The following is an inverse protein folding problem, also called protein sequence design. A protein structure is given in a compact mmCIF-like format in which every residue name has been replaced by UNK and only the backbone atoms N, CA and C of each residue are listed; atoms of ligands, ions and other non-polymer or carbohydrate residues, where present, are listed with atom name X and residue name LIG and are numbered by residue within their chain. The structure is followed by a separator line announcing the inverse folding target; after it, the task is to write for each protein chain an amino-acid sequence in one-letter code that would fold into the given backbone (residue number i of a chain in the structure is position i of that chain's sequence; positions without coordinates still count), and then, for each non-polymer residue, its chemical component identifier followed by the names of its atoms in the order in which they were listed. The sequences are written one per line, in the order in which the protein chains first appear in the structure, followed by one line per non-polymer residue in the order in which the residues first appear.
data_IF_470128318973
#
_entry.id   IF_470128318973
#
_cell.length_a   1.000
_cell.length_b   1.000
_cell.length_c   1.000
_cell.angle_alpha   90.00
_cell.angle_beta   90.00
_cell.angle_gamma   90.00
#
_symmetry.space_group_name_H-M   'P 1'
#
loop_
_entity.id
_entity.type
_entity.pdbx_description
1 polymer ?
#
# COMPACT_ATOMS: atom_id res chain seq x y z
N UNK A 1 6.84 -49.72 -40.32
CA UNK A 1 6.24 -49.74 -41.93
C UNK A 1 6.08 -49.15 -42.65
N UNK A 2 4.23 -48.84 -42.54
CA UNK A 2 3.45 -47.88 -43.50
C UNK A 2 3.89 -46.28 -43.04
N UNK A 3 4.11 -45.90 -41.57
CA UNK A 3 4.28 -44.74 -41.02
C UNK A 3 5.35 -43.81 -41.39
N UNK A 4 6.50 -44.52 -41.42
CA UNK A 4 7.75 -44.04 -41.03
C UNK A 4 7.97 -43.95 -43.08
N UNK A 5 7.54 -44.44 -43.85
CA UNK A 5 7.14 -44.19 -45.19
C UNK A 5 6.70 -43.32 -45.44
N UNK A 6 5.74 -42.83 -44.90
CA UNK A 6 4.61 -41.81 -45.26
C UNK A 6 5.41 -40.44 -44.54
N UNK A 7 6.02 -40.44 -43.41
CA UNK A 7 6.50 -39.43 -42.76
C UNK A 7 8.20 -38.75 -43.34
N UNK A 8 8.48 -39.35 -44.45
CA UNK A 8 9.98 -39.60 -45.15
C UNK A 8 9.39 -38.96 -46.78
N UNK A 9 8.24 -39.39 -46.82
CA UNK A 9 7.61 -39.18 -47.98
C UNK A 9 7.12 -37.26 -48.13
N UNK A 10 6.50 -37.24 -46.98
CA UNK A 10 5.95 -35.93 -46.48
C UNK A 10 7.21 -35.16 -46.88
N UNK A 11 7.80 -35.11 -46.39
CA UNK A 11 9.26 -34.41 -45.90
C UNK A 11 9.80 -33.76 -47.08
N UNK A 12 9.84 -35.08 -48.02
CA UNK A 12 10.31 -35.22 -49.71
C UNK A 12 9.41 -34.16 -50.44
N UNK A 13 8.31 -34.22 -49.91
CA UNK A 13 7.39 -32.89 -50.84
C UNK A 13 7.05 -31.87 -50.22
N UNK A 14 7.58 -31.88 -48.81
CA UNK A 14 6.82 -29.85 -47.83
C UNK A 14 8.18 -29.44 -48.20
N UNK A 15 9.59 -29.92 -47.50
CA UNK A 15 11.24 -29.85 -46.92
C UNK A 15 12.06 -30.64 -47.55
N UNK A 16 12.25 -30.64 -49.52
CA UNK A 16 12.98 -31.05 -50.03
C UNK A 16 14.20 -30.23 -49.72
N UNK A 17 14.36 -29.05 -49.20
CA UNK A 17 15.78 -28.29 -48.64
C UNK A 17 16.61 -29.00 -47.45
N UNK A 18 15.84 -29.73 -46.69
CA UNK A 18 16.51 -30.45 -45.51
C UNK A 18 16.51 -31.60 -46.01
N UNK A 19 15.97 -32.48 -46.85
CA UNK A 19 16.43 -33.92 -47.37
C UNK A 19 18.25 -33.82 -48.59
N UNK A 20 17.76 -32.88 -48.88
CA UNK A 20 19.37 -32.30 -49.61
C UNK A 20 20.06 -31.89 -48.87
N UNK A 21 20.39 -31.04 -47.84
CA UNK A 21 21.14 -30.31 -47.34
C UNK A 21 21.34 -30.31 -45.47
N UNK A 22 20.24 -31.39 -45.15
CA UNK A 22 19.47 -31.71 -43.79
C UNK A 22 19.52 -29.74 -43.02
N UNK A 23 19.41 -29.66 -42.13
CA UNK A 23 19.64 -28.46 -41.19
C UNK A 23 20.05 -27.27 -41.64
N UNK A 24 19.78 -26.46 -42.05
CA UNK A 24 20.78 -25.43 -42.78
C UNK A 24 19.89 -24.00 -41.44
N UNK A 25 20.92 -22.59 -41.85
CA UNK A 25 20.40 -21.34 -41.34
C UNK A 25 18.72 -21.18 -41.39
N UNK A 26 18.63 -21.41 -42.54
CA UNK A 26 16.99 -21.25 -43.48
C UNK A 26 16.17 -22.18 -42.17
N UNK A 27 16.25 -23.36 -42.51
CA UNK A 27 15.61 -23.80 -41.28
C UNK A 27 15.76 -23.89 -40.32
N UNK A 28 16.79 -23.43 -39.67
CA UNK A 28 16.54 -23.26 -38.46
C UNK A 28 16.50 -22.10 -37.96
N UNK A 29 16.03 -20.91 -38.58
CA UNK A 29 15.39 -19.37 -38.30
C UNK A 29 13.86 -20.10 -38.37
N UNK A 30 13.57 -20.87 -39.36
CA UNK A 30 11.99 -21.43 -39.61
C UNK A 30 11.62 -21.45 -38.35
N UNK A 31 12.51 -22.67 -37.78
CA UNK A 31 11.73 -23.74 -36.35
C UNK A 31 12.16 -22.32 -35.19
N UNK A 32 12.88 -21.20 -35.25
CA UNK A 32 13.12 -20.58 -34.17
C UNK A 32 11.47 -19.94 -34.13
N UNK A 33 10.53 -19.99 -34.69
CA UNK A 33 9.55 -18.87 -35.05
C UNK A 33 8.16 -19.94 -35.17
N UNK A 34 8.60 -21.21 -34.85
CA UNK A 34 7.69 -22.22 -34.75
C UNK A 34 6.99 -22.40 -36.21
N UNK A 35 7.44 -22.03 -37.22
CA UNK A 35 6.94 -22.24 -38.48
C UNK A 35 7.35 -23.36 -39.43
N UNK A 36 8.04 -24.36 -38.79
CA UNK A 36 8.08 -25.60 -39.10
C UNK A 36 9.32 -25.81 -40.06
N UNK A 37 9.93 -26.19 -41.15
CA UNK A 37 10.91 -26.34 -41.52
C UNK A 37 11.05 -26.10 -43.45
N UNK A 38 9.54 -25.55 -43.40
CA UNK A 38 9.37 -24.89 -44.70
C UNK A 38 8.21 -23.65 -44.71
N UNK A 39 9.33 -22.24 -44.41
CA UNK A 39 8.44 -21.26 -44.66
C UNK A 39 7.43 -20.79 -45.59
N UNK A 40 7.88 -21.51 -46.43
CA UNK A 40 6.74 -21.04 -47.14
C UNK A 40 5.86 -21.95 -48.05
N UNK A 41 5.10 -22.83 -47.27
CA UNK A 41 3.99 -23.71 -47.31
C UNK A 41 2.82 -22.57 -47.26
N UNK A 42 2.02 -22.91 -47.90
CA UNK A 42 0.46 -22.36 -48.20
C UNK A 42 -0.07 -22.17 -47.04
N UNK A 43 -0.14 -23.89 -46.10
CA UNK A 43 -0.84 -23.87 -44.63
C UNK A 43 1.12 -24.16 -44.07
N UNK A 44 1.44 -23.25 -43.05
CA UNK A 44 2.40 -23.43 -42.63
C UNK A 44 2.61 -24.68 -41.66
N UNK A 45 3.10 -25.36 -41.60
CA UNK A 45 3.16 -26.48 -40.39
C UNK A 45 3.99 -25.72 -39.08
N UNK A 46 3.84 -26.23 -38.02
CA UNK A 46 4.22 -25.58 -36.79
C UNK A 46 5.58 -26.97 -36.20
N UNK A 47 6.48 -26.75 -34.98
CA UNK A 47 7.67 -27.76 -34.73
C UNK A 47 7.06 -28.91 -34.70
N UNK A 48 5.93 -29.01 -34.45
CA UNK A 48 5.67 -30.24 -33.39
C UNK A 48 5.17 -31.29 -34.34
N UNK A 49 4.35 -30.73 -35.69
CA UNK A 49 4.08 -31.50 -37.32
C UNK A 49 5.76 -31.74 -37.40
N UNK A 50 6.38 -30.84 -38.00
CA UNK A 50 7.76 -31.41 -38.60
C UNK A 50 8.68 -32.04 -37.90
N UNK A 51 9.05 -31.99 -36.75
CA UNK A 51 10.30 -33.00 -35.66
C UNK A 51 9.33 -34.36 -35.34
N UNK A 52 8.06 -34.75 -35.44
CA UNK A 52 7.70 -35.85 -35.39
C UNK A 52 7.99 -36.55 -36.36
N UNK A 53 7.70 -35.71 -38.10
CA UNK A 53 8.07 -36.30 -39.66
C UNK A 53 9.68 -36.64 -39.41
N UNK A 54 10.23 -35.75 -38.82
CA UNK A 54 11.85 -35.91 -39.02
C UNK A 54 12.01 -37.21 -38.00
N UNK A 55 11.82 -37.19 -36.80
CA UNK A 55 12.01 -38.39 -36.06
C UNK A 55 11.59 -39.60 -36.52
N UNK A 56 10.24 -39.47 -37.12
CA UNK A 56 9.72 -41.13 -37.44
C UNK A 56 10.50 -41.35 -38.74
N UNK A 57 11.00 -40.19 -39.77
CA UNK A 57 11.42 -40.42 -40.87
C UNK A 57 12.87 -40.75 -40.70
N UNK A 58 13.45 -39.61 -39.83
CA UNK A 58 15.38 -40.28 -39.48
C UNK A 58 15.61 -41.37 -38.72
N UNK A 59 14.71 -41.79 -37.64
CA UNK A 59 14.83 -42.99 -37.28
C UNK A 59 14.00 -43.85 -36.47
N UNK A 60 12.91 -43.49 -36.87
CA UNK A 60 11.84 -44.81 -37.08
C UNK A 60 11.81 -45.66 -38.46
N UNK A 61 12.89 -44.85 -39.73
CA UNK A 61 12.77 -45.84 -40.74
C UNK A 61 14.06 -46.51 -40.84
N UNK A 62 14.77 -45.96 -39.62
CA UNK A 62 16.43 -46.83 -40.16
C UNK A 62 16.31 -47.77 -38.76
N UNK A 63 15.75 -47.47 -37.95
CA UNK A 63 15.14 -48.84 -36.56
C UNK A 63 14.38 -49.60 -37.56
N UNK A 64 13.47 -49.72 -38.30
CA UNK A 64 12.79 -51.01 -39.68
C UNK A 64 14.01 -51.68 -39.98
N UNK A 65 14.80 -50.83 -40.71
CA UNK A 65 16.08 -51.62 -41.24
C UNK A 65 17.05 -52.50 -40.29
N UNK A 66 17.04 -52.08 -38.99
CA UNK A 66 17.78 -52.68 -38.25
C UNK A 66 18.05 -54.45 -38.79
N UNK A 67 17.31 -55.16 -38.72
CA UNK A 67 16.82 -56.50 -39.09
C UNK A 67 17.78 -56.85 -40.29
N UNK A 68 18.24 -55.97 -41.17
CA UNK A 68 18.93 -55.78 -42.54
C UNK A 68 20.80 -56.32 -42.39
N UNK A 69 20.85 -55.56 -41.19
CA UNK A 69 22.19 -55.07 -41.29
C UNK A 69 22.79 -56.17 -40.51
N UNK A 70 23.64 -57.14 -41.32
CA UNK A 70 25.09 -57.83 -40.31
C UNK A 70 25.84 -57.07 -38.84
N UNK A 71 25.68 -58.14 -38.27
CA UNK A 71 26.24 -58.28 -36.98
C UNK A 71 28.08 -57.73 -37.20
N UNK A 72 28.57 -58.06 -38.33
CA UNK A 72 29.73 -57.64 -38.84
C UNK A 72 29.56 -56.50 -39.28
N UNK A 73 28.81 -55.78 -40.07
CA UNK A 73 28.45 -54.46 -40.85
C UNK A 73 27.73 -52.87 -39.87
N UNK A 74 27.86 -53.30 -38.37
CA UNK A 74 27.48 -52.38 -37.57
C UNK A 74 27.83 -50.65 -37.80
N UNK A 75 29.32 -50.87 -38.44
CA UNK A 75 29.66 -49.62 -38.63
C UNK A 75 29.15 -48.14 -39.39
N UNK A 76 28.09 -49.27 -40.69
CA UNK A 76 27.84 -48.40 -41.42
C UNK A 76 26.34 -47.68 -40.74
N UNK A 77 25.67 -48.70 -40.38
CA UNK A 77 24.62 -48.89 -39.36
C UNK A 77 24.93 -47.59 -38.43
N UNK A 78 25.85 -47.17 -37.84
CA UNK A 78 26.10 -46.32 -36.51
C UNK A 78 26.20 -45.24 -37.19
N UNK A 79 27.34 -45.16 -38.54
CA UNK A 79 27.21 -44.47 -39.33
C UNK A 79 25.94 -43.23 -39.40
N UNK A 80 24.77 -44.10 -40.24
CA UNK A 80 23.55 -43.61 -40.38
C UNK A 80 23.01 -42.77 -38.91
N UNK A 81 22.95 -43.62 -38.02
CA UNK A 81 23.03 -43.16 -36.77
C UNK A 81 22.65 -42.12 -36.51
N UNK A 82 24.11 -41.62 -36.42
CA UNK A 82 24.66 -40.79 -35.52
C UNK A 82 24.36 -39.33 -36.28
N UNK A 83 24.79 -40.00 -38.25
CA UNK A 83 24.17 -38.59 -38.92
C UNK A 83 22.86 -38.34 -38.96
N UNK A 84 21.61 -39.03 -38.44
CA UNK A 84 20.58 -38.65 -38.00
C UNK A 84 19.91 -38.19 -37.05
N UNK A 85 20.80 -38.64 -35.63
CA UNK A 85 20.57 -38.42 -34.76
C UNK A 85 21.02 -37.02 -34.86
N UNK A 86 22.49 -36.28 -34.80
CA UNK A 86 22.95 -35.32 -35.61
C UNK A 86 21.93 -34.23 -36.17
N UNK A 87 20.67 -34.68 -37.41
CA UNK A 87 20.14 -33.98 -37.62
C UNK A 87 19.25 -33.65 -36.82
N UNK A 88 18.38 -34.51 -36.34
CA UNK A 88 17.61 -34.33 -35.42
C UNK A 88 17.51 -33.23 -34.16
N UNK A 89 18.84 -33.80 -33.32
CA UNK A 89 19.08 -32.56 -32.40
C UNK A 89 19.71 -31.01 -32.92
N UNK A 90 19.80 -30.95 -34.35
CA UNK A 90 20.10 -29.90 -34.78
C UNK A 90 19.00 -29.05 -34.45
N UNK A 91 17.78 -29.81 -35.14
CA UNK A 91 16.19 -29.51 -35.24
C UNK A 91 15.76 -29.17 -34.11
N UNK A 92 15.83 -29.39 -33.00
CA UNK A 92 15.22 -29.49 -31.82
C UNK A 92 15.95 -28.35 -31.47
N UNK A 93 17.33 -28.09 -31.39
CA UNK A 93 18.17 -27.21 -30.51
C UNK A 93 17.34 -26.18 -31.31
N UNK A 94 17.19 -25.87 -32.42
CA UNK A 94 16.65 -24.55 -33.25
C UNK A 94 15.48 -24.28 -32.51
N UNK A 95 14.63 -25.18 -32.85
CA UNK A 95 13.49 -24.84 -31.81
C UNK A 95 13.12 -24.22 -30.33
N UNK A 96 13.74 -25.15 -29.95
CA UNK A 96 14.64 -24.74 -28.26
C UNK A 96 14.74 -23.34 -28.20
N UNK A 97 16.02 -22.91 -29.08
CA UNK A 97 16.40 -21.88 -28.40
C UNK A 97 15.24 -20.31 -29.44
N UNK A 98 14.36 -20.86 -30.19
CA UNK A 98 13.11 -19.98 -30.46
C UNK A 98 11.95 -19.85 -29.11
N UNK A 99 11.71 -20.67 -28.70
CA UNK A 99 11.12 -20.80 -27.62
C UNK A 99 11.48 -20.05 -25.94
N UNK A 100 13.03 -20.42 -26.08
CA UNK A 100 13.89 -19.61 -24.95
C UNK A 100 13.59 -17.93 -25.00
N UNK A 101 13.58 -17.39 -26.48
CA UNK A 101 13.69 -16.10 -26.96
C UNK A 101 11.99 -15.91 -26.81
N UNK A 102 11.24 -16.35 -27.01
CA UNK A 102 9.73 -16.09 -26.36
C UNK A 102 9.88 -15.99 -24.92
N UNK A 103 10.00 -16.92 -23.79
CA UNK A 103 10.23 -17.08 -23.03
C UNK A 103 10.75 -15.85 -22.17
N UNK A 104 11.58 -15.35 -22.83
CA UNK A 104 12.14 -14.04 -22.06
C UNK A 104 11.29 -12.83 -22.40
N UNK A 105 10.73 -12.71 -23.75
CA UNK A 105 9.81 -11.83 -24.15
C UNK A 105 8.59 -11.79 -23.37
N UNK A 106 8.06 -13.21 -22.96
CA UNK A 106 7.20 -13.14 -21.84
C UNK A 106 7.53 -12.16 -20.51
N UNK A 107 8.34 -12.99 -20.04
CA UNK A 107 9.35 -12.67 -18.59
C UNK A 107 9.41 -11.04 -18.71
N UNK A 108 9.87 -10.53 -19.58
CA UNK A 108 9.52 -8.72 -20.11
C UNK A 108 8.44 -8.02 -19.94
N UNK A 109 7.66 -8.77 -20.34
CA UNK A 109 6.07 -8.35 -20.60
C UNK A 109 5.41 -8.40 -19.23
N UNK A 110 5.85 -9.47 -18.60
CA UNK A 110 4.97 -9.53 -17.37
C UNK A 110 5.42 -8.60 -16.12
N UNK A 111 6.76 -8.36 -16.10
CA UNK A 111 7.71 -7.41 -15.36
C UNK A 111 6.94 -6.52 -15.41
N UNK A 112 6.88 -5.93 -16.91
CA UNK A 112 6.42 -4.11 -17.14
C UNK A 112 4.96 -4.29 -16.55
N UNK A 113 3.92 -5.00 -16.54
CA UNK A 113 2.77 -4.69 -16.07
C UNK A 113 2.81 -4.68 -14.43
N UNK A 114 3.64 -5.72 -13.67
CA UNK A 114 4.13 -5.48 -12.33
C UNK A 114 4.33 -3.93 -12.02
N UNK A 115 5.20 -3.19 -12.95
CA UNK A 115 5.37 -1.88 -12.38
C UNK A 115 4.47 -0.87 -13.12
N UNK A 116 3.48 -0.95 -13.50
CA UNK A 116 2.36 -0.83 -13.66
C UNK A 116 1.68 -0.62 -12.55
N UNK A 117 1.08 -1.52 -12.11
CA UNK A 117 0.09 -2.26 -11.04
C UNK A 117 0.82 -1.53 -10.14
N UNK A 118 2.14 -1.32 -9.66
CA UNK A 118 2.77 -1.09 -8.07
C UNK A 118 2.45 0.77 -8.05
N UNK A 119 2.29 1.29 -9.81
CA UNK A 119 2.27 2.53 -9.58
C UNK A 119 0.89 2.83 -9.59
N UNK A 120 -0.27 2.01 -10.12
CA UNK A 120 -2.00 1.90 -9.70
C UNK A 120 -2.25 1.78 -8.38
N UNK A 121 -1.58 1.14 -7.56
CA UNK A 121 -1.61 0.90 -5.81
C UNK A 121 -1.41 2.33 -5.24
N UNK A 122 -0.24 2.37 -6.07
CA UNK A 122 0.28 4.22 -5.14
C UNK A 122 -0.17 5.08 -5.32
N UNK A 123 -0.99 5.01 -6.75
CA UNK A 123 -2.45 5.97 -7.03
C UNK A 123 -3.59 6.04 -6.04
N UNK A 124 -3.84 4.57 -5.80
CA UNK A 124 -4.97 4.28 -5.43
C UNK A 124 -4.68 4.67 -3.80
N UNK A 125 -4.18 4.82 -3.48
CA UNK A 125 -3.39 4.61 -1.73
C UNK A 125 -3.47 6.29 -1.21
N UNK A 126 -2.82 7.07 -2.13
CA UNK A 126 -2.66 8.58 -2.45
C UNK A 126 -4.16 8.93 -2.11
N UNK A 127 -4.74 8.59 -3.02
CA UNK A 127 -6.43 9.24 -3.24
C UNK A 127 -7.48 9.03 -2.16
N UNK A 128 -7.23 7.96 -1.44
CA UNK A 128 -7.77 7.21 -0.23
C UNK A 128 -7.00 8.24 0.48
N UNK A 129 -6.22 8.50 0.84
CA UNK A 129 -5.45 9.11 1.82
C UNK A 129 -5.80 11.09 2.00
N UNK A 130 -5.81 11.08 0.67
CA UNK A 130 -6.75 12.31 0.17
C UNK A 130 -7.96 12.94 0.49
N UNK A 131 -8.99 12.12 0.99
CA UNK A 131 -10.39 12.08 1.23
C UNK A 131 -10.56 11.64 2.88
N UNK A 132 -9.62 11.71 3.60
CA UNK A 132 -9.65 11.85 5.28
C UNK A 132 -9.31 13.38 6.49
N UNK A 133 -9.98 13.30 6.60
CA UNK A 133 -10.24 14.68 7.55
C UNK A 133 -10.12 14.60 8.69
N UNK A 134 -9.11 15.38 9.48
CA UNK A 134 -9.19 15.22 11.11
C UNK A 134 -9.79 16.73 11.66
N UNK A 135 -11.13 17.01 12.06
CA UNK A 135 -11.77 17.78 12.71
C UNK A 135 -10.79 18.27 13.47
N UNK A 136 -10.21 19.15 14.71
CA UNK A 136 -10.20 19.01 15.52
C UNK A 136 -11.49 20.35 16.26
N UNK A 137 -11.85 20.20 17.77
CA UNK A 137 -13.15 20.36 17.75
C UNK A 137 -12.97 20.97 19.42
N UNK A 138 -13.39 21.95 19.69
CA UNK A 138 -13.88 22.14 21.49
C UNK A 138 -14.85 22.30 21.97
N UNK A 139 -15.36 22.03 22.88
CA UNK A 139 -16.84 22.51 23.65
C UNK A 139 -16.13 23.30 25.12
N UNK A 140 -16.64 24.62 24.79
CA UNK A 140 -16.82 25.06 25.77
C UNK A 140 -18.06 24.99 26.75
N UNK A 141 -18.28 24.95 28.13
CA UNK A 141 -18.98 24.78 28.83
C UNK A 141 -19.49 25.58 29.64
N UNK A 142 -18.11 26.71 30.17
CA UNK A 142 -18.38 28.07 30.60
C UNK A 142 -17.55 28.17 29.95
N UNK A 143 -17.29 29.99 29.12
CA UNK A 143 -16.68 30.65 28.93
C UNK A 143 -16.36 32.18 29.51
N UNK A 144 -15.43 32.46 29.83
CA UNK A 144 -14.84 33.73 30.31
C UNK A 144 -14.68 34.93 28.75
N UNK A 145 -14.82 36.08 28.65
CA UNK A 145 -14.41 37.33 27.26
C UNK A 145 -12.57 36.50 27.26
N UNK A 146 -12.27 36.27 26.00
CA UNK A 146 -10.83 36.12 25.99
C UNK A 146 -10.60 34.14 26.12
N UNK A 147 -10.90 33.61 26.43
CA UNK A 147 -10.93 32.45 26.30
C UNK A 147 -10.65 31.57 24.98
N UNK A 148 -10.02 30.90 24.76
CA UNK A 148 -10.25 30.34 23.18
C UNK A 148 -8.98 28.93 23.40
N UNK A 149 -9.97 28.03 22.20
CA UNK A 149 -8.95 26.75 22.18
C UNK A 149 -8.59 26.71 20.84
N UNK A 150 -7.36 25.99 20.39
CA UNK A 150 -6.93 25.37 19.10
C UNK A 150 -6.08 24.48 19.39
N UNK A 151 -6.89 24.09 17.98
CA UNK A 151 -5.51 22.23 17.87
C UNK A 151 -4.86 22.58 16.31
N UNK A 152 -3.78 22.53 16.19
CA UNK A 152 -2.91 22.16 15.09
C UNK A 152 -3.59 20.47 14.47
N UNK A 153 -4.22 20.22 13.24
CA UNK A 153 -4.37 18.76 12.67
C UNK A 153 -3.20 18.65 12.36
N UNK A 154 -2.28 19.24 12.05
CA UNK A 154 -1.33 18.49 11.08
C UNK A 154 -0.19 17.98 12.53
N UNK A 155 0.00 19.16 13.05
CA UNK A 155 1.35 18.47 14.42
C UNK A 155 0.74 17.74 15.83
N UNK A 156 -1.03 18.13 15.81
CA UNK A 156 -1.65 17.60 17.08
C UNK A 156 -0.90 18.90 18.18
N UNK A 157 -0.54 19.77 17.66
CA UNK A 157 -0.56 20.96 19.14
C UNK A 157 -1.55 21.35 19.61
N UNK A 158 -1.46 21.85 20.87
CA UNK A 158 -2.95 22.59 20.87
C UNK A 158 -2.58 23.52 21.95
N UNK A 159 -3.12 24.93 22.31
CA UNK A 159 -3.21 25.73 22.91
C UNK A 159 -4.80 26.20 23.45
N UNK A 160 -5.06 25.87 24.71
CA UNK A 160 -6.10 26.40 25.31
C UNK A 160 -5.45 27.96 26.29
N UNK A 161 -6.73 28.62 26.18
CA UNK A 161 -6.38 29.92 26.71
C UNK A 161 -7.78 30.43 27.70
N UNK A 162 -6.98 31.03 28.83
CA UNK A 162 -8.54 31.49 29.50
C UNK A 162 -8.06 32.76 30.06
N UNK A 163 -9.35 33.68 30.70
CA UNK A 163 -9.14 34.63 31.43
C UNK A 163 -9.78 35.12 32.64
N UNK A 164 -9.22 34.99 33.71
CA UNK A 164 -9.89 35.45 34.79
C UNK A 164 -10.39 36.95 35.39
N UNK A 165 -11.82 36.66 36.11
CA UNK A 165 -12.22 37.93 35.98
C UNK A 165 -12.72 38.00 37.49
N UNK A 166 -12.76 39.25 38.01
CA UNK A 166 -13.28 39.45 39.51
C UNK A 166 -15.00 39.29 39.65
N UNK A 167 -15.48 39.03 38.58
CA UNK A 167 -16.74 38.33 38.59
C UNK A 167 -17.62 38.54 37.86
N UNK A 168 -18.92 38.21 37.45
CA UNK A 168 -20.16 37.76 36.53
C UNK A 168 -19.90 38.71 35.45
N UNK A 169 -19.58 40.12 36.07
CA UNK A 169 -20.37 41.11 34.81
C UNK A 169 -18.72 41.52 34.28
N UNK A 170 -17.44 40.86 34.54
CA UNK A 170 -16.31 40.93 33.69
C UNK A 170 -16.09 42.46 33.49
N UNK A 171 -15.82 42.84 34.86
CA UNK A 171 -16.00 44.61 35.10
C UNK A 171 -14.33 44.55 35.45
N UNK A 172 -13.26 43.43 35.87
CA UNK A 172 -11.75 43.67 36.12
C UNK A 172 -11.11 42.35 35.69
N UNK A 173 -10.00 42.21 34.99
CA UNK A 173 -9.48 40.84 34.59
C UNK A 173 -8.86 41.06 35.47
N UNK A 174 -8.57 39.71 36.14
CA UNK A 174 -7.24 39.72 37.06
C UNK A 174 -6.25 38.52 36.56
N UNK A 175 -5.81 38.40 35.40
CA UNK A 175 -4.97 37.76 34.71
C UNK A 175 -5.70 36.70 33.60
N UNK A 176 -4.28 36.39 32.98
CA UNK A 176 -4.74 35.33 31.56
C UNK A 176 -3.87 34.27 31.76
N UNK A 177 -4.50 33.24 31.56
CA UNK A 177 -4.32 31.91 31.87
C UNK A 177 -3.63 31.06 30.46
N UNK A 178 -2.73 30.51 30.16
CA UNK A 178 -2.30 29.23 28.89
C UNK A 178 -1.82 28.06 28.80
N UNK A 179 -2.72 27.35 28.50
CA UNK A 179 -1.83 25.62 28.51
C UNK A 179 -1.48 25.56 27.45
N UNK A 180 -0.59 24.73 26.84
CA UNK A 180 0.17 23.83 26.01
C UNK A 180 0.04 22.61 25.90
N UNK A 181 -0.24 22.13 24.46
CA UNK A 181 -0.06 20.39 24.60
C UNK A 181 0.09 20.25 23.12
N UNK A 182 -0.17 18.75 23.65
CA UNK A 182 0.35 17.85 22.04
C UNK A 182 -0.70 16.41 22.22
N UNK A 183 -2.07 16.70 21.94
CA UNK A 183 -2.47 15.09 21.44
C UNK A 183 -1.44 14.60 19.94
N UNK A 184 -1.44 12.90 20.39
CA UNK A 184 -1.06 11.82 19.44
C UNK A 184 -1.72 10.93 18.50
N UNK A 185 -2.33 11.65 17.94
CA UNK A 185 -3.12 10.42 16.97
C UNK A 185 -3.08 10.61 15.42
N UNK A 186 -3.62 9.57 14.80
CA UNK A 186 -3.44 9.39 13.41
C UNK A 186 -4.46 8.55 12.94
N UNK A 187 -4.86 9.26 11.34
CA UNK A 187 -5.69 7.85 10.85
C UNK A 187 -4.88 7.08 9.74
N UNK A 188 -5.81 5.90 9.51
CA UNK A 188 -4.47 5.17 8.23
C UNK A 188 -6.02 3.98 7.71
N UNK A 189 -5.53 3.30 6.71
CA UNK A 189 -6.51 2.31 5.93
C UNK A 189 -6.63 1.29 6.43
N UNK A 190 -7.47 1.10 6.59
CA UNK A 190 -7.47 -0.43 6.88
C UNK A 190 -8.34 -1.75 6.19
N UNK A 191 -9.48 -1.59 5.26
CA UNK A 191 -9.17 -2.15 4.32
C UNK A 191 -10.61 -1.25 3.60
N UNK A 192 -10.11 -1.76 1.91
CA UNK A 192 -11.02 -1.05 0.46
C UNK A 192 -11.32 0.46 0.92
N UNK A 193 -12.60 1.39 1.19
CA UNK A 193 -12.83 2.72 1.48
C UNK A 193 -12.55 2.72 3.18
N UNK A 194 -12.54 2.05 4.08
CA UNK A 194 -12.76 2.12 5.36
C UNK A 194 -11.30 2.15 5.90
N UNK A 195 -11.31 3.49 6.64
CA UNK A 195 -10.11 4.11 7.67
C UNK A 195 -10.31 3.89 8.90
N UNK A 196 -9.38 3.39 9.76
CA UNK A 196 -8.49 3.29 11.12
C UNK A 196 -8.12 4.55 11.80
N UNK A 197 -8.77 4.93 12.75
CA UNK A 197 -8.13 5.94 13.79
C UNK A 197 -7.90 5.43 14.95
N UNK A 198 -6.97 6.46 15.51
CA UNK A 198 -6.47 5.90 17.29
C UNK A 198 -5.81 7.43 17.50
N UNK A 199 -6.40 7.78 19.04
CA UNK A 199 -5.37 8.34 20.08
C UNK A 199 -4.55 7.91 20.91
N UNK A 200 -3.46 7.71 20.56
CA UNK A 200 -2.29 7.14 21.56
C UNK A 200 -1.96 7.73 22.76
N UNK A 201 -1.68 8.90 22.67
CA UNK A 201 -1.29 10.08 24.04
C UNK A 201 -1.55 11.39 23.73
N UNK A 202 -1.76 12.04 25.13
CA UNK A 202 -1.89 13.61 25.73
C UNK A 202 -0.22 13.90 26.08
N UNK A 203 0.39 15.00 25.74
CA UNK A 203 1.50 15.35 26.64
C UNK A 203 0.74 16.66 26.53
N UNK A 204 0.91 17.22 27.87
CA UNK A 204 0.93 18.68 28.75
C UNK A 204 2.14 19.01 28.79
N UNK A 205 2.83 20.23 27.52
CA UNK A 205 3.87 20.65 27.87
C UNK A 205 4.12 21.53 28.78
N UNK A 206 3.06 23.32 29.13
CA UNK A 206 3.56 23.84 29.94
C UNK A 206 2.26 24.37 30.49
N UNK A 207 1.99 25.07 31.60
CA UNK A 207 1.04 25.79 32.10
C UNK A 207 1.52 27.20 32.59
N UNK A 208 1.09 28.24 32.33
CA UNK A 208 1.56 29.55 32.47
C UNK A 208 0.47 30.69 33.40
N UNK A 209 0.55 31.43 33.43
CA UNK A 209 -0.53 32.49 34.48
C UNK A 209 0.48 34.13 34.04
N UNK A 210 -0.33 34.93 33.50
CA UNK A 210 0.00 36.09 33.36
C UNK A 210 -0.88 37.24 34.30
N UNK A 211 -0.24 37.98 35.30
CA UNK A 211 -1.09 38.59 36.09
C UNK A 211 -1.27 39.85 35.63
N UNK A 212 -2.65 40.45 36.27
CA UNK A 212 -3.05 41.61 36.00
C UNK A 212 -3.06 42.34 37.41
N UNK A 213 -2.35 42.11 38.34
CA UNK A 213 -1.54 42.63 39.46
C UNK A 213 -2.74 43.27 40.59
N UNK A 214 -4.26 42.64 40.58
CA UNK A 214 -5.49 42.98 41.47
C UNK A 214 -5.53 42.32 42.45
N UNK A 215 -5.05 42.92 43.84
CA UNK A 215 -5.11 42.77 45.10
C UNK A 215 -6.77 42.64 45.59
N UNK A 216 -6.72 41.51 46.58
CA UNK A 216 -7.82 41.12 47.29
C UNK A 216 -8.88 40.15 47.26
N UNK A 217 -8.00 39.33 46.26
CA UNK A 217 -8.94 38.06 45.74
C UNK A 217 -8.17 36.98 46.41
N UNK A 218 -9.46 36.03 46.44
CA UNK A 218 -8.88 34.49 46.90
C UNK A 218 -8.03 33.76 45.52
N UNK A 219 -7.35 33.09 46.53
CA UNK A 219 -6.64 32.03 45.59
C UNK A 219 -7.78 31.16 44.30
N UNK A 220 -6.83 30.62 43.46
CA UNK A 220 -7.84 29.93 42.35
C UNK A 220 -6.96 29.02 42.13
N UNK A 221 -7.63 27.46 41.68
CA UNK A 221 -6.93 26.33 41.30
C UNK A 221 -7.00 25.85 39.97
N UNK A 222 -6.00 25.58 39.47
CA UNK A 222 -6.10 25.25 37.73
C UNK A 222 -5.75 23.63 38.19
N UNK A 223 -7.06 23.15 37.29
CA UNK A 223 -6.62 21.01 37.44
C UNK A 223 -7.14 21.45 35.79
N UNK A 224 -5.94 20.04 35.41
CA UNK A 224 -5.76 19.47 34.14
C UNK A 224 -6.05 18.24 34.44
N UNK A 225 -6.96 17.91 33.35
CA UNK A 225 -7.16 16.56 33.49
C UNK A 225 -6.92 15.95 31.94
N UNK A 226 -6.67 14.47 31.57
CA UNK A 226 -6.60 13.72 30.67
C UNK A 226 -7.56 12.76 30.75
N UNK A 227 -8.39 12.60 29.52
CA UNK A 227 -10.03 11.95 29.77
C UNK A 227 -9.63 10.54 28.92
N UNK A 228 -9.23 9.25 29.61
CA UNK A 228 -8.89 8.06 29.38
C UNK A 228 -10.20 7.14 29.93
N UNK A 229 -10.09 6.03 29.74
CA UNK A 229 -10.92 4.96 30.53
C UNK A 229 -11.51 5.47 32.17
N UNK A 230 -10.59 6.05 32.73
CA UNK A 230 -10.08 6.68 34.31
C UNK A 230 -10.11 8.24 33.67
N UNK A 231 -10.24 9.03 34.52
CA UNK A 231 -10.35 10.12 34.40
C UNK A 231 -8.63 10.54 35.33
N UNK A 232 -7.51 10.96 34.92
CA UNK A 232 -6.51 10.98 35.13
C UNK A 232 -6.45 12.85 35.40
N UNK A 233 -5.94 13.22 36.66
CA UNK A 233 -5.26 14.81 37.26
C UNK A 233 -3.61 14.85 36.61
N UNK A 234 -3.48 15.52 35.45
CA UNK A 234 -2.11 15.25 35.68
C UNK A 234 -1.47 16.67 35.83
N UNK A 235 -2.05 17.74 36.22
CA UNK A 235 -1.71 18.93 36.79
C UNK A 235 -2.86 19.53 37.97
N UNK A 236 -2.57 20.26 38.79
CA UNK A 236 -2.95 21.05 39.73
C UNK A 236 -1.60 22.37 40.03
N UNK A 237 -2.39 23.50 40.44
CA UNK A 237 -1.66 24.77 41.06
C UNK A 237 -2.76 25.68 41.05
N UNK A 238 -2.68 25.56 42.58
CA UNK A 238 -3.04 27.01 43.27
C UNK A 238 -2.34 28.33 42.72
N UNK A 239 -2.79 29.53 42.74
CA UNK A 239 -2.40 30.70 42.33
C UNK A 239 -3.42 31.90 42.37
N UNK A 240 -2.58 32.95 42.48
CA UNK A 240 -3.49 33.82 42.77
C UNK A 240 -3.35 35.03 41.85
N UNK A 241 -4.22 36.43 41.90
CA UNK A 241 -3.99 37.35 41.14
C UNK A 241 -2.99 38.43 40.80
N UNK A 242 -1.71 38.00 41.96
CA UNK A 242 -1.21 38.87 42.54
C UNK A 242 0.79 38.39 41.69
N UNK A 243 0.77 37.34 40.99
CA UNK A 243 2.12 36.76 40.76
C UNK A 243 1.90 35.80 39.47
N UNK A 244 2.48 36.13 38.53
CA UNK A 244 3.09 35.68 37.28
C UNK A 244 3.59 34.08 37.44
N UNK A 245 3.40 33.29 36.63
CA UNK A 245 4.49 32.00 36.66
C UNK A 245 3.75 31.48 35.53
N UNK A 246 4.97 30.30 34.77
CA UNK A 246 5.04 29.22 33.77
C UNK A 246 5.69 28.22 34.68
N UNK A 247 5.10 27.01 34.37
CA UNK A 247 5.71 26.05 34.58
C UNK A 247 5.44 24.97 33.31
N UNK A 248 6.70 24.14 33.36
CA UNK A 248 7.24 23.06 32.27
C UNK A 248 6.66 21.79 33.02
N UNK A 249 5.57 21.29 32.16
CA UNK A 249 4.56 19.70 32.93
C UNK A 249 5.02 18.54 32.15
N UNK A 250 5.62 19.06 31.02
CA UNK A 250 6.20 17.68 29.92
C UNK A 250 5.88 16.12 30.66
N UNK A 251 4.27 16.29 30.41
CA UNK A 251 3.50 14.77 31.28
C UNK A 251 3.11 14.49 30.35
N UNK A 252 3.47 13.51 29.74
CA UNK A 252 2.45 12.28 28.99
C UNK A 252 1.71 10.88 29.18
N UNK A 253 0.20 11.17 29.07
CA UNK A 253 -0.49 9.97 29.62
C UNK A 253 -1.21 9.59 28.24
N UNK A 254 -0.96 8.18 28.36
CA UNK A 254 -1.16 7.19 27.09
C UNK A 254 -3.00 7.16 27.62
N UNK A 255 -3.48 6.90 26.52
CA UNK A 255 -4.61 7.23 25.73
C UNK A 255 -5.77 6.11 25.31
N UNK A 256 -4.81 5.18 24.78
CA UNK A 256 -4.87 3.94 23.97
C UNK A 256 -6.32 3.62 23.13
N UNK A 257 -7.26 5.06 22.95
CA UNK A 257 -8.33 4.72 21.97
C UNK A 257 -8.13 4.58 20.50
N UNK A 258 -9.12 3.91 20.02
CA UNK A 258 -8.94 3.72 18.13
C UNK A 258 -10.32 2.98 17.79
N UNK A 259 -10.26 3.46 16.41
CA UNK A 259 -11.58 2.58 15.97
C UNK A 259 -11.81 2.54 14.66
N UNK A 260 -12.60 2.18 14.24
CA UNK A 260 -12.80 2.64 12.17
C UNK A 260 -14.27 2.90 12.05
N UNK A 261 -14.10 4.06 11.05
CA UNK A 261 -14.85 4.83 10.48
C UNK A 261 -14.96 4.30 8.78
N UNK A 262 -16.40 4.30 8.33
CA UNK A 262 -16.85 3.62 7.29
C UNK A 262 -17.05 5.20 6.41
N UNK A 263 -16.79 4.64 4.90
CA UNK A 263 -17.36 5.98 3.86
C UNK A 263 -18.52 7.15 4.08
N UNK A 264 -18.39 8.03 4.65
CA UNK A 264 -19.37 8.98 4.70
C UNK A 264 -19.67 8.96 5.97
N UNK A 265 -18.90 8.46 7.02
CA UNK A 265 -19.15 8.55 9.03
C UNK A 265 -17.99 9.20 9.33
N UNK A 266 -18.43 9.82 10.79
CA UNK A 266 -17.56 10.10 11.26
C UNK A 266 -17.09 9.04 12.78
N UNK A 267 -16.33 9.06 13.27
CA UNK A 267 -16.05 8.88 14.96
C UNK A 267 -16.67 9.38 15.64
N UNK A 268 -17.60 10.37 15.65
CA UNK A 268 -18.07 11.17 16.83
C UNK A 268 -17.30 12.16 17.38
N UNK A 269 -17.12 13.30 18.03
CA UNK A 269 -16.74 13.88 18.47
C UNK A 269 -16.29 13.17 20.43
N UNK A 270 -14.77 13.41 20.17
CA UNK A 270 -14.26 12.18 21.29
C UNK A 270 -12.88 13.30 22.13
N UNK A 271 -13.67 13.35 23.48
CA UNK A 271 -12.69 13.99 24.26
C UNK A 271 -11.60 13.49 24.55
N UNK A 272 -10.75 14.38 24.90
CA UNK A 272 -8.97 13.45 25.47
C UNK A 272 -8.54 14.32 26.43
N UNK A 273 -9.29 15.91 26.69
CA UNK A 273 -8.61 16.55 27.87
C UNK A 273 -9.68 17.37 28.13
N UNK A 274 -9.52 17.84 29.36
CA UNK A 274 -9.85 18.64 30.32
C UNK A 274 -9.57 19.75 30.51
N UNK A 275 -9.55 21.26 30.65
CA UNK A 275 -8.95 22.16 31.00
C UNK A 275 -9.88 22.77 32.00
N UNK A 276 -9.77 23.07 33.17
CA UNK A 276 -10.49 23.75 34.45
C UNK A 276 -10.03 24.38 35.47
N UNK A 277 -10.36 25.89 35.27
CA UNK A 277 -9.99 26.91 36.57
C UNK A 277 -11.04 27.08 36.98
N UNK A 278 -10.30 27.28 38.90
CA UNK A 278 -11.79 27.53 40.05
C UNK A 278 -11.89 25.97 40.29
N UNK A 279 -13.00 26.48 41.63
CA UNK A 279 -13.85 25.30 41.48
C UNK A 279 -15.04 24.78 41.10
N UNK A 280 -15.24 23.70 40.85
CA UNK A 280 -16.51 23.14 40.21
C UNK A 280 -17.86 23.76 41.12
N UNK A 281 -17.83 23.90 41.97
CA UNK A 281 -19.02 24.44 42.56
C UNK A 281 -19.27 25.91 42.09
N UNK A 282 -18.47 26.75 41.45
CA UNK A 282 -18.94 28.36 41.15
C UNK A 282 -19.18 27.69 39.51
N UNK A 283 -20.07 28.87 38.86
CA UNK A 283 -19.67 29.29 38.04
C UNK A 283 -19.47 30.26 37.18
N UNK A 284 -18.32 30.35 37.81
CA UNK A 284 -17.51 31.63 37.47
C UNK A 284 -16.30 31.17 36.41
N UNK A 285 -15.96 30.04 36.29
CA UNK A 285 -14.91 29.31 36.32
C UNK A 285 -15.20 28.73 34.53
N UNK A 286 -13.75 28.78 34.22
CA UNK A 286 -13.13 29.02 33.02
C UNK A 286 -13.72 26.86 32.12
N UNK A 287 -14.18 26.42 31.51
CA UNK A 287 -14.20 25.04 31.64
C UNK A 287 -14.30 24.62 30.25
N UNK A 288 -13.15 23.93 29.85
CA UNK A 288 -13.18 23.35 28.22
C UNK A 288 -12.85 21.88 27.74
N UNK A 289 -13.57 21.04 27.28
CA UNK A 289 -13.24 20.10 26.91
C UNK A 289 -13.03 20.15 25.64
N UNK A 290 -11.88 19.29 25.02
CA UNK A 290 -10.68 20.14 24.36
C UNK A 290 -10.90 18.11 22.89
N UNK A 291 -11.76 18.60 22.28
CA UNK A 291 -12.10 17.16 21.85
C UNK A 291 -11.75 16.94 19.97
N UNK A 292 -11.49 15.94 19.13
CA UNK A 292 -10.98 15.55 18.28
C UNK A 292 -12.02 14.42 17.67
N UNK A 293 -12.52 14.43 16.06
CA UNK A 293 -13.61 14.03 15.27
C UNK A 293 -12.61 13.22 13.92
N UNK A 294 -12.82 12.39 13.59
CA UNK A 294 -12.30 11.70 12.97
C UNK A 294 -13.36 11.57 11.31
N UNK A 295 -13.06 11.81 10.45
CA UNK A 295 -14.07 11.81 9.18
C UNK A 295 -13.68 11.50 8.42
N UNK A 296 -14.49 10.30 7.49
CA UNK A 296 -13.89 9.92 6.34
C UNK A 296 -14.83 10.05 5.51
N UNK A 297 -14.22 10.86 4.50
CA UNK A 297 -14.97 11.78 3.13
C UNK A 297 -14.44 10.52 2.01
N UNK A 298 -14.77 9.61 2.14
CA UNK A 298 -14.46 8.93 1.01
C UNK A 298 -16.30 8.58 0.58
N UNK A 299 -16.74 9.01 -0.89
CA UNK A 299 -17.86 8.26 -1.29
C UNK A 299 -17.93 7.01 -1.53
N UNK A 300 -19.17 6.56 -1.78
CA UNK A 300 -19.56 5.26 -2.28
C UNK A 300 -19.66 5.53 -3.73
N UNK A 301 -18.91 4.59 -4.51
CA UNK A 301 -19.05 4.67 -6.26
C UNK A 301 -20.58 5.01 -6.46
N UNK A 302 -21.08 5.76 -7.17
CA UNK A 302 -22.30 6.00 -7.56
C UNK A 302 -22.68 4.95 -9.01
N UNK A 303 -23.91 4.03 -8.67
CA UNK A 303 -24.15 2.76 -9.09
C UNK A 303 -23.99 2.98 -11.12
N UNK A 304 -23.12 1.80 -12.08
CA UNK A 304 -23.30 2.40 -12.72
C UNK A 304 -24.45 2.43 -13.78
N UNK A 305 -24.66 3.40 -15.26
CA UNK A 305 -26.01 3.14 -15.88
C UNK A 305 -25.56 1.52 -16.35
N UNK A 306 -27.26 0.93 -16.50
CA UNK A 306 -27.30 -0.86 -16.98
C UNK A 306 -28.07 -0.43 -18.20
#
# INVERSE_FOLDING_TARGET
MAEHCEACENLKEYAANFIINGITDRECNSLQKDTGLNPKLPVLHNNCEDLNDLNDCLLGALGDTLAEYDVCDWKEFMSKLMTNLQLLNKAMICSECGQWVKIHELEDSINKLWEKMAKVEAALDALAAQNWEVNGHYQIEYSTPGMSVSIDRSTGNFVFVWSDWLNASYTQRLGRGQVTGKVNFGMGQQSGLNAKWQIRSVTINTCSYTTDNVSGVNTFVINLYVKDDSETQIYQRTHNAMASFTDSINKTIPISMNGVVTPGTSSGKIQFCEVFNDNTASTLDDRANVQIEFVNNNRVALPPYI
#
